data_IF_412493100364
#
_entry.id   IF_412493100364
#
_cell.length_a   1.000
_cell.length_b   1.000
_cell.length_c   1.000
_cell.angle_alpha   90.00
_cell.angle_beta   90.00
_cell.angle_gamma   90.00
#
_symmetry.space_group_name_H-M   'P 1'
#
loop_
_entity.id
_entity.type
_entity.pdbx_description
1 polymer ?
#
# COMPACT_ATOMS: atom_id res chain seq x y z
N UNK A 1 56.99 -1.09 -7.97
CA UNK A 1 56.05 -0.37 -9.06
C UNK A 1 55.28 -1.40 -9.28
N UNK A 2 53.74 -1.98 -8.28
CA UNK A 2 52.98 -2.73 -8.55
C UNK A 2 51.74 -2.41 -7.98
N UNK A 3 51.39 -1.17 -7.11
CA UNK A 3 50.55 -0.84 -6.46
C UNK A 3 49.22 0.80 -6.96
N UNK A 4 49.45 0.94 -8.35
CA UNK A 4 49.24 1.94 -9.01
C UNK A 4 48.07 1.14 -10.00
N UNK A 5 47.84 -0.20 -10.37
CA UNK A 5 47.88 -1.07 -11.19
C UNK A 5 46.31 -1.16 -10.87
N UNK A 6 46.07 -1.62 -9.76
CA UNK A 6 45.41 -2.39 -8.45
C UNK A 6 44.11 -0.91 -8.71
N UNK A 7 43.78 -0.33 -8.25
CA UNK A 7 43.13 0.89 -8.06
C UNK A 7 42.41 1.70 -9.37
N UNK A 8 42.89 1.24 -10.60
CA UNK A 8 42.66 1.95 -11.77
C UNK A 8 41.71 0.58 -11.93
N UNK A 9 42.16 -0.04 -12.05
CA UNK A 9 40.87 -1.93 -12.05
C UNK A 9 40.00 -1.48 -11.66
N UNK A 10 40.07 -1.20 -10.48
CA UNK A 10 38.89 -1.52 -9.80
C UNK A 10 38.34 0.06 -9.73
N UNK A 11 38.62 1.30 -9.89
CA UNK A 11 37.81 2.36 -10.40
C UNK A 11 37.15 2.17 -11.75
N UNK A 12 37.48 1.08 -12.60
CA UNK A 12 36.64 1.28 -13.87
C UNK A 12 36.02 0.42 -13.93
N UNK A 13 36.23 -0.77 -13.46
CA UNK A 13 35.00 -1.74 -13.13
C UNK A 13 34.13 -1.18 -12.60
N UNK A 14 33.89 -0.22 -11.32
CA UNK A 14 33.03 0.22 -10.11
C UNK A 14 32.37 1.05 -11.71
N UNK A 15 32.99 2.08 -12.29
CA UNK A 15 32.57 2.97 -13.44
C UNK A 15 31.67 2.53 -14.65
N UNK A 16 32.15 0.88 -15.01
CA UNK A 16 31.39 -0.07 -15.90
C UNK A 16 30.09 -0.12 -15.03
N UNK A 17 30.09 -0.61 -14.15
CA UNK A 17 28.93 -0.93 -13.22
C UNK A 17 28.10 -0.19 -12.80
N UNK A 18 28.53 1.12 -12.63
CA UNK A 18 27.87 2.67 -12.54
C UNK A 18 26.60 2.94 -14.32
N UNK A 19 27.66 2.42 -14.95
CA UNK A 19 27.29 2.49 -16.35
C UNK A 19 26.29 1.63 -17.09
N UNK A 20 26.26 0.91 -16.57
CA UNK A 20 25.31 -0.24 -17.03
C UNK A 20 24.17 -0.17 -15.73
N UNK A 21 24.40 0.14 -14.93
CA UNK A 21 23.40 0.28 -13.95
C UNK A 21 22.07 1.28 -14.70
N UNK A 22 22.76 2.37 -14.97
CA UNK A 22 21.99 4.03 -15.39
C UNK A 22 21.37 3.61 -16.87
N UNK A 23 22.13 2.67 -18.02
CA UNK A 23 21.96 1.92 -19.20
C UNK A 23 20.62 1.07 -19.02
N UNK A 24 20.92 -0.32 -17.85
CA UNK A 24 19.44 -0.58 -17.33
C UNK A 24 18.33 -0.24 -17.08
N UNK A 25 18.51 1.29 -16.13
CA UNK A 25 17.10 2.16 -15.69
C UNK A 25 16.79 2.88 -16.77
N UNK A 26 17.76 3.24 -17.98
CA UNK A 26 17.17 3.97 -18.99
C UNK A 26 16.59 3.10 -19.65
N UNK A 27 17.10 2.05 -20.00
CA UNK A 27 16.30 1.40 -21.14
C UNK A 27 14.99 0.28 -20.23
N UNK A 28 14.81 0.10 -18.80
CA UNK A 28 13.35 0.31 -18.30
C UNK A 28 12.61 1.29 -18.84
N UNK A 29 13.19 2.75 -18.53
CA UNK A 29 12.49 3.85 -18.83
C UNK A 29 12.12 4.06 -20.37
N UNK A 30 12.78 3.51 -21.22
CA UNK A 30 12.74 3.72 -22.91
C UNK A 30 11.83 2.39 -23.13
N UNK A 31 12.17 1.15 -22.30
CA UNK A 31 10.76 -0.03 -22.73
C UNK A 31 9.33 0.61 -21.95
N UNK A 32 8.78 1.46 -21.14
CA UNK A 32 8.10 1.64 -20.62
C UNK A 32 7.42 2.56 -21.93
N UNK A 33 8.27 3.37 -22.30
CA UNK A 33 7.72 4.69 -23.45
C UNK A 33 7.62 3.87 -24.53
N UNK A 34 7.50 2.87 -25.43
CA UNK A 34 7.55 2.37 -26.50
C UNK A 34 6.23 1.44 -26.66
N UNK A 35 5.15 1.09 -25.26
CA UNK A 35 4.17 0.00 -25.51
C UNK A 35 2.97 1.04 -25.27
N UNK A 36 2.49 1.22 -26.64
CA UNK A 36 0.75 1.19 -26.84
C UNK A 36 0.18 2.84 -26.56
N UNK A 37 0.06 3.34 -27.53
CA UNK A 37 -0.61 4.34 -27.87
C UNK A 37 -1.80 4.20 -27.20
N UNK A 38 -2.50 3.70 -26.23
CA UNK A 38 -4.01 4.07 -26.01
C UNK A 38 -4.12 5.40 -26.15
N UNK A 39 -5.35 5.91 -26.52
CA UNK A 39 -5.80 7.38 -26.06
C UNK A 39 -6.41 7.23 -24.91
N UNK A 40 -5.46 7.52 -23.84
CA UNK A 40 -5.91 7.47 -22.45
C UNK A 40 -6.24 9.16 -22.17
N UNK A 41 -7.81 8.76 -21.88
CA UNK A 41 -8.25 10.46 -21.30
C UNK A 41 -7.16 10.39 -20.07
N UNK A 42 -6.98 11.78 -19.88
CA UNK A 42 -6.18 11.92 -18.82
C UNK A 42 -7.32 12.34 -17.73
N UNK A 43 -6.66 11.67 -16.55
CA UNK A 43 -7.35 12.47 -15.56
C UNK A 43 -6.51 13.59 -15.22
N UNK A 44 -7.46 14.61 -15.12
CA UNK A 44 -7.13 15.89 -15.79
C UNK A 44 -6.39 16.75 -14.21
N UNK A 45 -5.53 16.59 -13.97
CA UNK A 45 -4.33 17.94 -13.24
C UNK A 45 -3.05 17.79 -14.23
N UNK A 46 -2.87 18.51 -15.13
CA UNK A 46 -1.42 19.36 -15.20
C UNK A 46 -1.46 20.34 -14.71
N UNK A 47 -0.71 20.51 -13.36
CA UNK A 47 -0.33 21.82 -12.26
C UNK A 47 -1.22 21.96 -11.41
N UNK A 48 -0.40 22.16 -10.16
CA UNK A 48 -1.04 22.94 -9.03
C UNK A 48 -1.83 24.17 -9.48
N UNK A 49 -2.70 24.42 -8.78
CA UNK A 49 -3.35 26.17 -9.06
C UNK A 49 -1.90 26.85 -7.79
N UNK A 50 -1.41 27.50 -8.22
CA UNK A 50 -0.82 28.65 -7.76
C UNK A 50 -1.38 29.01 -6.49
N UNK A 51 -1.29 28.50 -5.24
CA UNK A 51 -1.00 28.81 -3.71
C UNK A 51 -0.12 28.44 -3.27
N UNK A 52 1.48 28.83 -3.29
CA UNK A 52 2.09 28.67 -2.24
C UNK A 52 1.89 29.36 -1.14
N UNK A 53 1.50 28.24 -0.02
CA UNK A 53 2.03 28.81 1.35
C UNK A 53 0.29 29.30 2.07
N UNK A 54 -0.65 28.81 1.46
CA UNK A 54 -2.03 29.13 2.45
C UNK A 54 -1.86 28.33 4.18
N UNK A 55 -1.74 28.71 4.84
CA UNK A 55 -1.90 28.16 6.28
C UNK A 55 -2.82 26.77 6.33
N UNK A 56 -2.40 26.37 6.81
CA UNK A 56 -3.49 24.99 6.89
C UNK A 56 -5.08 25.35 7.95
N UNK A 57 -5.66 25.88 7.73
CA UNK A 57 -7.09 26.02 7.99
C UNK A 57 -7.25 24.57 9.44
N UNK A 58 -6.90 25.15 10.72
CA UNK A 58 -7.28 24.26 11.60
C UNK A 58 -8.32 23.29 11.92
N UNK A 59 -9.04 23.40 11.07
CA UNK A 59 -10.54 22.73 10.79
C UNK A 59 -11.04 21.92 9.45
N UNK A 60 -9.68 21.54 9.21
CA UNK A 60 -9.81 20.61 7.80
C UNK A 60 -9.90 19.22 8.60
N UNK A 61 -11.00 18.35 8.06
CA UNK A 61 -11.73 17.43 8.69
C UNK A 61 -10.95 16.13 7.64
N UNK A 62 -10.19 16.35 7.03
CA UNK A 62 -9.42 15.64 6.07
C UNK A 62 -7.86 15.86 5.74
N UNK A 63 -7.26 14.86 5.51
CA UNK A 63 -5.69 14.92 4.97
C UNK A 63 -5.34 13.72 4.17
N UNK A 64 -5.08 14.02 3.14
CA UNK A 64 -5.08 12.66 2.16
C UNK A 64 -3.33 12.57 1.90
N UNK A 65 -2.40 11.72 2.59
CA UNK A 65 -1.06 11.34 2.09
C UNK A 65 -0.74 10.67 0.77
N UNK A 66 -0.08 11.38 0.05
CA UNK A 66 0.59 10.79 -1.37
C UNK A 66 2.15 10.74 -0.85
N UNK A 67 2.04 9.38 -1.48
CA UNK A 67 3.54 8.48 -1.08
C UNK A 67 4.13 9.14 -2.47
N UNK A 68 5.62 9.00 -2.22
CA UNK A 68 6.41 9.49 -2.60
C UNK A 68 8.06 9.01 -2.68
N UNK A 69 8.97 8.54 -3.49
CA UNK A 69 10.26 8.20 -3.48
C UNK A 69 11.31 8.91 -3.24
N UNK A 70 11.00 10.13 -3.79
CA UNK A 70 12.64 10.74 -4.20
C UNK A 70 11.93 12.31 -4.15
N UNK A 71 12.88 13.13 -4.42
CA UNK A 71 13.13 14.79 -4.56
C UNK A 71 12.24 14.99 -5.95
N UNK A 72 12.69 14.17 -6.67
CA UNK A 72 12.29 14.38 -8.18
C UNK A 72 11.00 13.97 -8.44
N UNK A 73 10.20 13.48 -7.56
CA UNK A 73 8.78 13.72 -7.58
C UNK A 73 8.22 15.06 -7.45
N UNK A 74 8.91 15.85 -6.59
CA UNK A 74 8.16 17.12 -6.33
C UNK A 74 6.91 17.49 -7.37
N UNK A 75 7.28 17.85 -8.65
CA UNK A 75 6.63 18.52 -9.05
C UNK A 75 5.03 17.81 -9.37
N UNK A 76 5.74 16.78 -9.39
CA UNK A 76 4.01 15.96 -9.29
C UNK A 76 3.08 15.83 -8.23
N UNK A 77 4.00 16.04 -7.41
CA UNK A 77 3.06 16.08 -6.15
C UNK A 77 2.01 16.85 -5.96
N UNK A 78 0.90 17.18 -5.40
CA UNK A 78 -0.61 17.90 -4.75
C UNK A 78 0.13 18.93 -4.23
N UNK A 79 0.22 20.22 -4.41
CA UNK A 79 0.48 21.35 -3.39
C UNK A 79 -0.66 22.36 -3.04
N UNK A 80 -2.02 21.91 -2.07
CA UNK A 80 -2.81 22.35 -1.62
C UNK A 80 -2.87 21.46 -0.18
N UNK A 81 -3.91 22.17 0.87
CA UNK A 81 -3.65 22.24 2.22
C UNK A 81 -4.58 20.61 2.44
N UNK A 82 -5.16 19.90 0.67
CA UNK A 82 -5.86 18.54 1.46
C UNK A 82 -4.65 17.52 1.35
N UNK A 83 -3.97 17.59 0.69
CA UNK A 83 -2.89 16.51 0.62
C UNK A 83 -1.41 17.27 0.96
N UNK A 84 -0.73 15.72 1.95
CA UNK A 84 0.29 16.41 2.54
C UNK A 84 0.91 14.88 1.78
N UNK A 85 2.30 15.36 1.64
CA UNK A 85 3.77 14.28 0.99
C UNK A 85 3.70 13.11 2.11
N UNK A 86 4.02 11.94 1.83
CA UNK A 86 4.62 10.97 2.63
C UNK A 86 5.68 10.07 2.10
N UNK A 87 7.03 10.56 2.21
CA UNK A 87 8.29 9.58 1.77
C UNK A 87 8.80 8.44 1.93
N UNK A 88 9.22 7.94 1.82
CA UNK A 88 9.89 6.20 1.64
C UNK A 88 11.26 6.30 2.10
N UNK A 89 12.05 7.80 1.98
CA UNK A 89 12.96 7.86 2.56
C UNK A 89 13.40 8.70 3.59
N UNK A 90 14.85 9.32 4.09
CA UNK A 90 15.15 10.16 5.35
C UNK A 90 15.79 11.30 4.39
N UNK A 91 15.04 12.65 4.88
CA UNK A 91 15.52 14.30 4.65
C UNK A 91 15.23 14.27 3.16
N UNK A 92 14.29 13.74 2.63
CA UNK A 92 13.50 14.56 1.22
C UNK A 92 12.17 14.71 1.26
N UNK A 93 12.13 15.35 2.45
CA UNK A 93 10.93 16.05 2.21
C UNK A 93 10.61 18.09 1.55
N UNK A 94 9.55 18.18 0.54
CA UNK A 94 9.96 19.31 0.17
C UNK A 94 9.69 20.21 1.19
N UNK A 95 10.70 21.55 0.74
CA UNK A 95 10.97 22.77 1.64
C UNK A 95 9.62 23.23 1.67
N UNK A 96 9.49 24.19 2.82
CA UNK A 96 8.44 24.61 3.85
C UNK A 96 7.52 23.56 3.53
N UNK A 97 7.37 22.20 3.72
CA UNK A 97 5.92 21.51 3.42
C UNK A 97 5.71 21.16 4.81
N UNK A 98 4.58 20.54 5.12
CA UNK A 98 4.18 20.03 6.10
C UNK A 98 4.48 18.40 6.22
N UNK A 99 5.17 17.65 4.87
CA UNK A 99 5.14 16.11 3.95
C UNK A 99 6.48 15.44 5.57
N UNK A 100 5.94 14.15 5.57
CA UNK A 100 6.57 13.46 6.46
C UNK A 100 7.82 12.46 6.00
N UNK A 101 8.82 12.07 6.75
CA UNK A 101 9.54 11.00 6.20
C UNK A 101 9.44 9.84 6.98
N UNK A 102 8.33 8.84 6.25
CA UNK A 102 8.11 7.25 6.89
C UNK A 102 9.72 6.92 8.13
N UNK A 103 10.84 6.51 7.15
CA UNK A 103 12.01 6.27 7.90
C UNK A 103 12.73 6.95 9.12
N UNK A 104 11.80 8.27 9.81
CA UNK A 104 12.03 8.94 10.57
C UNK A 104 11.29 8.70 11.65
N UNK A 105 10.14 7.99 11.74
CA UNK A 105 8.72 7.41 12.44
C UNK A 105 8.87 6.20 12.28
N UNK A 106 9.78 4.97 11.89
CA UNK A 106 9.37 3.78 11.89
C UNK A 106 10.15 3.12 12.00
N UNK A 107 11.09 2.25 12.82
CA UNK A 107 12.05 1.58 12.65
C UNK A 107 11.78 0.65 11.45
N UNK A 108 11.92 0.20 11.15
CA UNK A 108 11.59 -0.98 9.76
C UNK A 108 11.58 -0.26 8.49
N UNK A 109 11.24 0.85 8.43
CA UNK A 109 11.43 1.63 7.38
C UNK A 109 12.59 1.78 7.22
N UNK A 110 13.61 1.59 7.71
CA UNK A 110 15.23 1.58 7.71
C UNK A 110 15.82 0.05 7.93
N UNK A 111 15.06 -0.66 8.03
CA UNK A 111 15.36 -1.96 8.51
C UNK A 111 15.93 -2.66 6.63
N UNK A 112 17.49 -2.81 6.71
CA UNK A 112 17.61 -3.54 5.15
C UNK A 112 17.35 -4.91 4.59
N UNK A 113 16.33 -5.12 5.28
CA UNK A 113 15.62 -6.63 5.22
C UNK A 113 13.70 -5.81 4.82
N UNK A 114 13.54 -5.21 6.29
CA UNK A 114 12.15 -4.94 5.43
C UNK A 114 11.54 -3.88 4.87
N UNK A 115 12.66 -3.06 4.81
CA UNK A 115 12.32 -1.68 3.86
C UNK A 115 11.51 -1.90 2.46
N UNK A 116 12.25 -2.38 1.63
CA UNK A 116 11.77 -2.95 0.39
C UNK A 116 10.04 -3.57 0.11
N UNK A 117 10.22 -4.84 1.52
CA UNK A 117 8.84 -5.66 1.38
C UNK A 117 7.84 -5.02 2.38
N UNK A 118 7.75 -3.60 2.80
CA UNK A 118 6.56 -3.20 3.22
C UNK A 118 6.28 -2.33 1.41
N UNK A 119 6.93 -1.81 1.27
CA UNK A 119 6.86 -1.11 0.51
C UNK A 119 6.02 0.45 1.05
N UNK A 120 4.77 0.81 0.07
CA UNK A 120 3.78 1.69 0.74
C UNK A 120 3.69 1.51 2.00
N UNK A 121 3.28 0.48 3.14
CA UNK A 121 2.94 0.13 4.04
C UNK A 121 3.85 0.77 5.09
N UNK A 122 5.18 0.71 4.85
CA UNK A 122 5.96 1.33 5.73
C UNK A 122 5.54 2.54 6.29
N UNK A 123 5.41 3.54 5.35
CA UNK A 123 4.50 4.94 5.62
C UNK A 123 2.84 4.93 6.03
N UNK A 124 2.28 4.11 5.59
CA UNK A 124 1.25 3.97 6.38
C UNK A 124 1.12 3.38 7.78
N UNK A 125 1.80 2.20 8.10
CA UNK A 125 1.59 1.99 9.00
C UNK A 125 2.88 3.21 9.98
N UNK A 126 3.59 3.79 9.50
CA UNK A 126 4.54 4.93 9.99
C UNK A 126 3.76 6.19 10.45
N UNK A 127 2.19 6.14 9.86
CA UNK A 127 1.70 7.38 10.07
C UNK A 127 0.40 6.33 11.57
N UNK A 128 0.34 5.45 11.15
CA UNK A 128 -0.80 4.69 12.28
C UNK A 128 -0.13 5.05 13.37
N UNK A 129 1.30 4.97 13.87
CA UNK A 129 1.97 4.62 14.74
C UNK A 129 1.95 5.55 15.86
N UNK A 130 1.50 7.45 14.81
CA UNK A 130 1.61 8.50 15.40
C UNK A 130 0.51 9.54 15.07
N UNK A 131 -0.50 8.36 14.45
CA UNK A 131 -1.90 9.21 14.27
C UNK A 131 -2.18 10.65 15.26
N UNK A 132 -2.45 9.95 16.49
CA UNK A 132 -2.82 11.29 17.67
C UNK A 132 -2.13 12.44 17.42
N UNK A 133 -0.64 12.54 17.16
CA UNK A 133 0.05 13.47 16.80
C UNK A 133 0.35 14.22 15.39
N UNK A 134 0.56 13.29 14.95
CA UNK A 134 0.60 14.01 13.35
C UNK A 134 -0.72 13.87 12.43
N UNK A 135 -1.75 13.35 12.96
CA UNK A 135 -3.15 13.39 12.39
C UNK A 135 -4.33 13.53 13.37
N UNK A 136 -4.24 14.94 13.53
CA UNK A 136 -5.74 14.94 14.33
C UNK A 136 -7.03 15.11 14.02
N UNK A 137 -7.02 14.73 12.62
CA UNK A 137 -8.25 14.74 11.72
C UNK A 137 -9.19 13.52 11.88
N UNK A 138 -10.07 13.63 11.99
CA UNK A 138 -11.08 12.44 12.03
C UNK A 138 -11.08 11.36 10.53
N UNK A 139 -10.70 12.14 9.59
CA UNK A 139 -10.51 11.31 8.30
C UNK A 139 -9.36 11.46 7.51
N UNK A 140 -8.85 10.36 7.52
CA UNK A 140 -7.61 9.96 6.36
C UNK A 140 -7.19 9.59 4.93
N UNK A 141 -6.87 9.75 4.31
CA UNK A 141 -6.87 9.47 3.13
C UNK A 141 -5.46 8.36 2.87
N UNK A 142 -4.79 8.00 1.77
CA UNK A 142 -4.10 7.64 0.84
C UNK A 142 -3.93 7.50 -0.18
N UNK A 143 -2.79 8.20 -1.17
CA UNK A 143 -2.70 8.25 -2.68
C UNK A 143 -1.45 7.18 -2.54
N UNK A 144 -1.06 6.19 -3.58
CA UNK A 144 -0.52 5.29 -3.87
C UNK A 144 0.47 6.11 -4.97
N UNK A 145 1.79 5.65 -4.66
CA UNK A 145 3.16 6.52 -5.10
C UNK A 145 2.79 6.38 -7.15
N UNK A 146 1.98 5.14 -7.24
CA UNK A 146 1.46 5.13 -8.41
C UNK A 146 0.63 6.29 -9.28
N UNK A 147 -0.01 7.30 -8.30
CA UNK A 147 -0.57 8.79 -8.66
C UNK A 147 0.57 9.29 -8.95
N UNK A 148 1.52 9.53 -8.26
CA UNK A 148 3.00 10.75 -8.79
C UNK A 148 3.28 10.14 -9.96
N UNK A 149 3.56 8.77 -10.07
CA UNK A 149 4.19 7.98 -11.59
C UNK A 149 3.22 8.52 -13.02
N UNK A 150 2.13 8.30 -12.58
CA UNK A 150 1.21 7.86 -13.70
C UNK A 150 0.71 10.05 -13.58
N UNK A 151 1.08 10.95 -12.77
CA UNK A 151 0.30 12.31 -12.96
C UNK A 151 -0.98 12.06 -12.82
N UNK A 152 -1.77 11.43 -11.89
CA UNK A 152 -3.10 11.13 -11.96
C UNK A 152 -3.40 11.86 -10.88
N UNK A 153 -4.52 12.55 -10.65
CA UNK A 153 -5.48 12.28 -9.14
C UNK A 153 -6.50 12.97 -9.20
N UNK A 154 -7.52 12.77 -8.82
CA UNK A 154 -8.80 13.00 -8.65
C UNK A 154 -9.20 14.73 -8.69
N UNK A 155 -10.19 15.13 -9.30
CA UNK A 155 -10.81 16.52 -10.03
C UNK A 155 -10.88 17.13 -8.66
N UNK A 156 -11.12 18.44 -9.02
CA UNK A 156 -11.26 19.48 -7.89
C UNK A 156 -12.74 19.02 -7.45
N UNK A 157 -13.42 18.87 -8.54
CA UNK A 157 -14.85 18.20 -8.21
C UNK A 157 -15.31 16.90 -7.26
N UNK A 158 -14.21 15.54 -7.59
CA UNK A 158 -14.46 14.83 -6.61
C UNK A 158 -13.64 14.97 -5.50
N UNK A 159 -12.85 15.44 -4.89
CA UNK A 159 -12.40 16.22 -3.84
C UNK A 159 -13.27 17.05 -3.13
N UNK A 160 -14.31 18.16 -3.91
CA UNK A 160 -15.49 18.32 -3.61
C UNK A 160 -16.32 17.72 -2.59
N UNK A 161 -16.48 16.63 -3.32
CA UNK A 161 -17.97 15.25 -3.25
C UNK A 161 -17.69 14.49 -1.97
N UNK A 162 -16.61 14.09 -1.91
CA UNK A 162 -16.01 13.26 -0.65
C UNK A 162 -16.10 14.27 0.37
N UNK A 163 -15.54 15.96 0.23
CA UNK A 163 -15.47 16.53 1.39
C UNK A 163 -17.29 17.17 2.24
N UNK A 164 -17.90 17.24 1.06
CA UNK A 164 -18.95 17.61 1.02
C UNK A 164 -20.23 16.42 1.87
N UNK A 165 -19.58 15.03 1.33
CA UNK A 165 -19.98 13.39 1.99
C UNK A 165 -19.78 13.78 3.46
N UNK A 166 -18.38 13.86 3.70
CA UNK A 166 -17.88 13.71 5.09
C UNK A 166 -18.74 14.54 5.79
N UNK A 167 -18.43 16.00 5.58
CA UNK A 167 -19.00 17.48 6.38
C UNK A 167 -20.87 16.94 6.29
N UNK A 168 -21.22 16.24 5.67
CA UNK A 168 -22.90 15.99 5.45
C UNK A 168 -23.48 14.69 6.37
N UNK A 169 -21.94 14.12 7.06
CA UNK A 169 -22.25 12.51 7.27
C UNK A 169 -22.76 11.61 6.72
N UNK A 170 -23.25 11.66 4.96
CA UNK A 170 -23.73 10.86 4.44
C UNK A 170 -24.30 9.24 4.54
N UNK A 171 -22.86 9.14 4.81
CA UNK A 171 -22.67 7.37 4.68
C UNK A 171 -22.10 7.08 5.96
N UNK A 172 -22.47 7.27 7.12
CA UNK A 172 -21.47 7.13 8.22
C UNK A 172 -20.22 6.23 7.85
N UNK A 173 -19.77 5.04 8.76
CA UNK A 173 -18.35 4.77 8.54
C UNK A 173 -18.38 3.87 7.24
N UNK A 174 -17.99 4.85 6.13
CA UNK A 174 -17.95 4.42 4.72
C UNK A 174 -16.04 4.41 3.95
N UNK A 175 -15.33 3.71 3.27
CA UNK A 175 -14.39 3.53 2.76
C UNK A 175 -14.73 4.73 1.30
N UNK A 176 -14.49 6.22 1.01
CA UNK A 176 -14.09 6.46 -0.21
C UNK A 176 -12.65 5.90 -1.20
N UNK A 177 -13.23 5.06 -2.44
CA UNK A 177 -12.10 4.63 -2.40
C UNK A 177 -12.26 5.30 -4.16
N UNK A 178 -11.40 4.96 -5.03
CA UNK A 178 -11.25 5.31 -6.21
C UNK A 178 -9.66 4.69 -6.92
N UNK A 179 -10.21 3.96 -8.43
CA UNK A 179 -8.41 3.34 -8.61
C UNK A 179 -8.11 4.46 -10.07
N UNK A 180 -7.24 4.22 -10.74
CA UNK A 180 -6.61 4.89 -11.55
C UNK A 180 -6.89 4.03 -12.70
N UNK A 181 -8.11 3.53 -13.36
CA UNK A 181 -8.69 2.96 -14.07
C UNK A 181 -7.73 1.71 -14.19
N UNK A 182 -8.01 0.38 -12.93
CA UNK A 182 -7.83 -0.61 -13.60
C UNK A 182 -8.43 -1.26 -14.40
N UNK A 183 -7.87 -1.92 -15.29
CA UNK A 183 -8.26 -1.90 -17.04
C UNK A 183 -9.83 -2.30 -17.41
N UNK A 184 -10.48 -1.28 -18.13
CA UNK A 184 -12.07 -1.00 -17.95
C UNK A 184 -12.24 -2.24 -18.71
N UNK A 185 -11.50 -3.41 -19.05
CA UNK A 185 -11.56 -4.71 -19.66
C UNK A 185 -11.05 -5.87 -18.91
N UNK A 186 -10.76 -5.98 -17.90
CA UNK A 186 -10.47 -7.23 -17.34
C UNK A 186 -11.39 -7.56 -16.54
N UNK A 187 -12.27 -8.60 -17.35
CA UNK A 187 -12.71 -9.50 -16.40
C UNK A 187 -12.18 -10.22 -15.49
N UNK A 188 -11.80 -9.63 -14.48
CA UNK A 188 -11.11 -10.47 -13.31
C UNK A 188 -11.98 -11.94 -13.35
N UNK A 189 -11.70 -12.83 -13.49
CA UNK A 189 -12.48 -14.01 -13.09
C UNK A 189 -12.33 -14.70 -11.69
N UNK A 190 -11.24 -14.33 -10.48
CA UNK A 190 -11.62 -14.49 -9.71
C UNK A 190 -10.48 -13.56 -8.66
N UNK A 191 -10.58 -12.94 -7.37
CA UNK A 191 -9.79 -11.89 -6.85
C UNK A 191 -8.12 -13.15 -6.85
N UNK A 192 -8.15 -13.84 -5.75
CA UNK A 192 -6.78 -14.91 -5.71
C UNK A 192 -6.26 -15.12 -6.84
N UNK A 193 -7.08 -15.57 -7.92
CA UNK A 193 -6.49 -16.48 -9.65
C UNK A 193 -5.70 -14.82 -9.89
N UNK A 194 -6.66 -13.75 -9.88
CA UNK A 194 -5.90 -12.66 -10.96
C UNK A 194 -4.06 -12.07 -9.75
N UNK A 195 -4.36 -12.60 -8.56
CA UNK A 195 -3.09 -12.41 -8.12
C UNK A 195 -2.06 -13.46 -8.31
N UNK A 196 -2.39 -14.58 -8.47
CA UNK A 196 -1.41 -15.26 -8.93
C UNK A 196 -0.81 -15.50 -10.24
N UNK A 197 -1.80 -14.80 -10.84
CA UNK A 197 -1.32 -14.41 -13.04
C UNK A 197 0.36 -13.44 -12.57
N UNK A 198 0.03 -12.61 -11.11
CA UNK A 198 1.48 -11.54 -10.78
C UNK A 198 2.08 -11.87 -10.01
N UNK A 199 1.69 -13.14 -9.34
CA UNK A 199 2.92 -13.73 -8.17
C UNK A 199 2.44 -15.37 -8.39
N UNK A 200 3.72 -15.67 -8.29
CA UNK A 200 3.31 -17.35 -7.70
C UNK A 200 2.83 -17.58 -6.19
N UNK A 201 2.32 -18.67 -6.35
CA UNK A 201 1.91 -18.95 -4.78
C UNK A 201 0.53 -17.91 -4.19
N UNK A 202 0.53 -16.80 -4.43
CA UNK A 202 -0.07 -15.74 -4.11
C UNK A 202 -1.89 -16.14 -3.12
N UNK A 203 -2.48 -16.75 -3.83
CA UNK A 203 -3.54 -17.62 -3.83
C UNK A 203 -3.24 -18.14 -1.74
N UNK A 204 -2.19 -19.13 -2.20
CA UNK A 204 -1.91 -20.16 -1.30
C UNK A 204 -1.22 -19.11 -0.35
N UNK A 205 -0.24 -18.34 -0.34
CA UNK A 205 0.10 -17.28 0.93
C UNK A 205 -1.48 -16.52 1.44
N UNK A 206 -1.99 -16.01 0.52
CA UNK A 206 -3.35 -15.35 1.58
C UNK A 206 -4.08 -16.86 2.60
N UNK A 207 -4.39 -17.67 1.71
CA UNK A 207 -4.98 -18.81 2.40
C UNK A 207 -3.84 -19.17 3.82
N UNK A 208 -2.86 -19.29 4.03
CA UNK A 208 -1.98 -19.74 4.87
C UNK A 208 -2.14 -18.37 6.31
N UNK A 209 -2.12 -17.23 5.62
CA UNK A 209 -1.86 -16.13 6.51
C UNK A 209 -3.32 -16.10 7.21
N UNK A 210 -4.70 -16.07 6.36
CA UNK A 210 -5.78 -15.88 6.66
C UNK A 210 -6.21 -17.43 7.72
N UNK A 211 -5.29 -18.34 7.34
CA UNK A 211 -5.45 -19.87 8.71
C UNK A 211 -4.82 -19.75 9.82
N UNK A 212 -3.39 -18.65 9.80
CA UNK A 212 -3.07 -18.49 11.00
C UNK A 212 -3.46 -17.55 11.89
N UNK A 213 -4.17 -16.38 11.13
CA UNK A 213 -5.29 -15.13 11.64
C UNK A 213 -6.26 -15.46 12.81
N UNK A 214 -7.25 -16.02 11.74
CA UNK A 214 -8.83 -16.64 12.01
C UNK A 214 -8.78 -17.62 12.31
N UNK A 215 -7.60 -18.84 12.42
CA UNK A 215 -7.38 -20.09 13.05
C UNK A 215 -8.34 -21.25 11.76
N UNK A 216 -7.45 -22.14 11.57
CA UNK A 216 -8.27 -23.39 10.50
C UNK A 216 -9.67 -23.45 11.21
N UNK A 217 -10.40 -24.09 10.20
CA UNK A 217 -11.98 -24.50 10.25
C UNK A 217 -11.64 -25.78 11.70
N UNK A 218 -12.10 -25.74 12.56
CA UNK A 218 -11.76 -26.64 13.38
C UNK A 218 -12.89 -27.55 13.11
N UNK A 219 -12.16 -28.66 12.37
CA UNK A 219 -12.72 -30.19 11.88
C UNK A 219 -13.32 -30.75 10.49
N UNK A 220 -12.41 -29.46 8.95
CA UNK A 220 -12.84 -29.56 7.93
C UNK A 220 -11.06 -30.43 7.14
N UNK A 221 -11.34 -30.96 6.37
CA UNK A 221 -10.20 -31.68 6.03
C UNK A 221 -9.22 -31.21 4.87
N UNK A 222 -9.65 -30.02 4.02
CA UNK A 222 -9.29 -28.92 2.86
C UNK A 222 -8.37 -27.58 3.30
N UNK A 223 -7.60 -27.13 4.06
CA UNK A 223 -6.84 -25.99 4.29
C UNK A 223 -7.65 -25.47 4.61
N UNK A 224 -7.14 -24.13 4.61
CA UNK A 224 -7.85 -22.77 5.11
C UNK A 224 -8.54 -22.06 4.44
N UNK A 225 -9.73 -22.30 4.02
CA UNK A 225 -10.01 -20.80 2.70
C UNK A 225 -10.00 -19.44 3.05
N UNK A 226 -9.59 -18.64 2.15
CA UNK A 226 -9.43 -17.40 2.53
C UNK A 226 -10.70 -16.78 1.96
N UNK A 227 -10.73 -15.95 2.87
CA UNK A 227 -12.31 -14.97 2.91
C UNK A 227 -12.70 -14.75 1.25
N UNK A 228 -13.81 -15.13 0.79
CA UNK A 228 -14.89 -14.81 -0.07
C UNK A 228 -15.11 -13.84 -0.76
N UNK A 229 -14.26 -13.76 -2.44
CA UNK A 229 -14.10 -12.19 -2.52
C UNK A 229 -14.74 -12.43 -4.26
N UNK A 230 -15.69 -11.18 -4.21
CA UNK A 230 -16.35 -10.91 -5.54
C UNK A 230 -15.54 -11.45 -6.85
N UNK A 231 -16.40 -11.80 -7.91
CA UNK A 231 -15.68 -12.52 -9.49
C UNK A 231 -16.41 -11.68 -10.43
N UNK A 232 -16.75 -10.06 -9.95
CA UNK A 232 -17.50 -9.30 -11.00
C UNK A 232 -16.67 -8.63 -11.48
N UNK A 233 -15.14 -8.68 -10.84
CA UNK A 233 -14.29 -7.53 -11.59
C UNK A 233 -14.50 -5.92 -10.87
N UNK A 234 -13.92 -5.16 -11.65
CA UNK A 234 -13.46 -3.76 -11.40
C UNK A 234 -13.23 -2.70 -10.41
N UNK A 235 -12.90 -1.34 -10.32
CA UNK A 235 -12.71 -0.33 -9.64
C UNK A 235 -12.08 -0.75 -8.04
N UNK A 236 -12.86 -1.86 -7.17
CA UNK A 236 -12.75 -2.18 -6.10
C UNK A 236 -12.04 -2.93 -6.35
N UNK A 237 -11.37 -3.91 -7.15
CA UNK A 237 -10.24 -4.80 -6.98
C UNK A 237 -8.61 -4.02 -6.98
N UNK A 238 -9.20 -3.32 -7.38
CA UNK A 238 -7.54 -2.42 -7.59
C UNK A 238 -7.77 -1.16 -6.38
N UNK A 239 -8.05 -1.52 -5.39
CA UNK A 239 -8.17 -0.14 -4.62
C UNK A 239 -7.19 0.04 -3.59
N UNK A 240 -6.21 1.43 -4.67
CA UNK A 240 -5.04 1.83 -3.87
C UNK A 240 -5.00 2.90 -3.69
N UNK A 241 -6.41 3.58 -3.82
CA UNK A 241 -6.48 4.87 -3.21
C UNK A 241 -7.28 5.17 -3.01
N UNK A 242 -8.09 6.02 -1.11
CA UNK A 242 -9.14 5.48 -0.35
C UNK A 242 -9.03 6.88 0.36
N UNK A 243 -10.03 6.93 1.30
CA UNK A 243 -10.23 7.81 2.37
C UNK A 243 -11.63 7.11 3.38
N UNK A 244 -11.07 7.39 4.32
CA UNK A 244 -11.66 6.87 5.48
C UNK A 244 -11.42 6.96 6.69
N UNK A 245 -12.48 7.38 8.08
CA UNK A 245 -11.80 7.81 9.13
C UNK A 245 -10.87 7.02 9.71
N UNK A 246 -10.34 7.81 10.60
CA UNK A 246 -9.05 7.61 11.29
C UNK A 246 -9.18 6.79 12.04
N UNK A 247 -10.42 6.26 12.53
CA UNK A 247 -10.57 5.21 13.38
C UNK A 247 -10.70 4.27 12.68
N UNK A 248 -11.33 4.12 11.49
CA UNK A 248 -11.40 3.00 10.90
C UNK A 248 -9.93 2.24 9.95
N UNK A 249 -8.91 3.43 9.81
CA UNK A 249 -7.91 3.09 9.00
C UNK A 249 -6.91 2.78 10.41
N UNK A 250 -6.90 3.12 11.00
CA UNK A 250 -6.08 2.24 12.78
C UNK A 250 -6.65 0.70 12.91
N UNK A 251 -7.37 0.86 12.35
CA UNK A 251 -8.32 -0.77 12.77
C UNK A 251 -7.49 -1.62 11.49
N UNK A 252 -8.03 -0.64 10.22
CA UNK A 252 -7.05 -1.01 8.97
C UNK A 252 -5.54 -1.60 9.11
N UNK A 253 -4.94 -0.89 9.59
CA UNK A 253 -3.61 -1.30 9.93
C UNK A 253 -3.21 -1.98 11.21
N UNK A 254 -3.63 -1.95 11.79
CA UNK A 254 -3.63 -3.02 12.73
C UNK A 254 -3.81 -4.82 12.06
N UNK A 255 -4.89 -4.76 11.18
CA UNK A 255 -4.93 -5.80 10.44
C UNK A 255 -3.79 -6.16 8.88
N UNK A 256 -3.38 -5.05 8.65
CA UNK A 256 -2.21 -5.08 7.70
C UNK A 256 -1.14 -5.23 8.12
N UNK A 257 -0.50 -5.01 9.80
CA UNK A 257 0.48 -5.74 10.54
C UNK A 257 0.81 -6.86 10.79
N UNK A 258 -0.96 -7.13 11.63
CA UNK A 258 -1.03 -8.89 11.68
C UNK A 258 -1.08 -9.92 10.77
N UNK A 259 -1.16 -9.48 9.51
CA UNK A 259 -1.07 -10.52 8.46
C UNK A 259 0.20 -10.20 7.91
N UNK A 260 0.94 -9.13 7.75
CA UNK A 260 2.19 -9.19 7.40
C UNK A 260 3.63 -9.89 8.17
N UNK A 261 3.07 -10.22 9.74
CA UNK A 261 3.40 -10.99 10.53
C UNK A 261 3.53 -12.56 10.95
N UNK A 262 1.98 -12.81 9.89
CA UNK A 262 1.91 -13.67 9.61
C UNK A 262 2.34 -14.60 8.36
N UNK A 263 2.92 -13.71 7.54
CA UNK A 263 3.38 -13.98 6.61
C UNK A 263 4.85 -14.06 6.68
N UNK A 264 5.58 -13.12 7.15
CA UNK A 264 7.08 -13.24 7.50
C UNK A 264 7.38 -14.27 8.63
N UNK A 265 6.76 -14.93 9.42
CA UNK A 265 6.87 -16.33 10.11
C UNK A 265 6.63 -17.20 9.41
N UNK A 266 5.87 -17.51 8.50
CA UNK A 266 5.99 -18.75 7.99
C UNK A 266 7.37 -18.78 6.91
N UNK A 267 7.82 -17.60 6.40
CA UNK A 267 8.75 -17.58 5.19
C UNK A 267 9.86 -16.85 5.31
N UNK A 268 10.09 -16.29 6.53
CA UNK A 268 11.45 -15.03 6.74
C UNK A 268 12.78 -15.96 6.58
N UNK A 269 12.98 -17.33 7.02
CA UNK A 269 14.09 -17.98 6.94
C UNK A 269 14.64 -18.38 5.54
N UNK A 270 13.76 -18.62 4.45
CA UNK A 270 14.11 -19.15 3.08
C UNK A 270 13.87 -17.38 2.35
N UNK A 271 13.29 -16.53 2.79
CA UNK A 271 13.06 -14.98 2.14
C UNK A 271 14.43 -14.60 2.56
N UNK A 272 14.71 -14.27 3.84
CA UNK A 272 16.21 -13.84 3.93
C UNK A 272 17.80 -14.79 3.54
N UNK A 273 17.43 -15.92 4.47
CA UNK A 273 18.84 -16.59 4.21
C UNK A 273 18.85 -17.44 3.05
N UNK A 274 18.10 -17.14 2.32
CA UNK A 274 17.72 -17.90 1.05
C UNK A 274 17.80 -16.95 -0.51
N UNK A 275 17.57 -15.33 -0.10
CA UNK A 275 17.19 -14.70 -0.99
C UNK A 275 15.93 -14.82 -2.25
N UNK A 276 15.09 -16.05 -1.54
CA UNK A 276 13.91 -16.20 -2.61
C UNK A 276 12.60 -16.46 -1.54
N UNK A 277 11.77 -15.15 -2.47
CA UNK A 277 10.59 -15.74 -1.82
C UNK A 277 9.77 -16.33 -2.77
N UNK A 278 8.72 -16.73 -2.19
CA UNK A 278 7.38 -17.91 -2.91
C UNK A 278 6.34 -17.06 -3.52
N UNK A 279 6.48 -16.01 -3.67
CA UNK A 279 5.62 -14.92 -4.55
C UNK A 279 6.77 -14.83 -5.70
N UNK A 280 8.04 -14.56 -5.55
CA UNK A 280 8.38 -14.22 -6.89
C UNK A 280 8.39 -15.11 -7.93
N UNK A 281 7.73 -14.61 -9.42
CA UNK A 281 7.74 -15.61 -10.62
C UNK A 281 8.97 -15.84 -11.09
N UNK A 282 9.86 -15.39 -10.91
CA UNK A 282 11.27 -15.40 -11.52
C UNK A 282 11.40 -15.43 -12.80
N UNK A 283 10.54 -14.35 -13.44
CA UNK A 283 9.93 -14.30 -14.73
C UNK A 283 10.80 -12.74 -15.31
N UNK A 284 10.61 -11.94 -14.03
CA UNK A 284 11.37 -10.53 -14.85
C UNK A 284 12.88 -10.96 -14.93
N UNK A 285 13.72 -10.37 -15.90
CA UNK A 285 14.57 -10.04 -15.65
C UNK A 285 15.63 -9.94 -14.39
N UNK A 286 15.25 -9.40 -12.86
CA UNK A 286 15.67 -9.66 -11.62
C UNK A 286 14.69 -10.57 -11.03
N UNK A 287 14.82 -11.65 -10.50
CA UNK A 287 14.31 -12.48 -9.72
C UNK A 287 14.48 -11.93 -8.07
N UNK A 288 15.41 -11.09 -8.11
CA UNK A 288 16.29 -10.37 -6.78
C UNK A 288 15.68 -9.42 -6.41
N UNK A 289 15.24 -8.61 -7.53
CA UNK A 289 14.09 -7.41 -6.99
C UNK A 289 13.06 -7.50 -6.57
N UNK A 290 12.25 -8.84 -7.69
CA UNK A 290 10.95 -9.72 -6.80
C UNK A 290 10.69 -9.80 -5.63
N UNK A 291 12.25 -10.48 -5.43
CA UNK A 291 12.19 -11.49 -4.07
C UNK A 291 11.82 -10.31 -2.89
N UNK A 292 12.35 -9.05 -3.14
CA UNK A 292 12.92 -7.80 -2.40
C UNK A 292 11.18 -7.10 -1.72
N UNK A 293 10.46 -7.01 -3.22
CA UNK A 293 9.35 -6.45 -3.15
C UNK A 293 8.14 -7.17 -3.04
N UNK A 294 8.13 -8.63 -3.21
CA UNK A 294 7.25 -10.01 -2.92
C UNK A 294 6.11 -9.51 -2.37
N UNK A 295 5.91 -9.11 -0.94
CA UNK A 295 5.11 -9.39 -0.27
C UNK A 295 4.02 -7.91 -0.13
N UNK A 296 4.55 -6.41 -0.86
CA UNK A 296 3.89 -5.26 -1.43
C UNK A 296 3.02 -5.89 -1.94
N UNK A 297 2.70 -6.65 -3.39
CA UNK A 297 2.05 -6.87 -3.69
C UNK A 297 0.38 -7.69 -2.98
N UNK A 298 0.70 -8.53 -1.88
CA UNK A 298 -0.11 -8.65 -0.90
C UNK A 298 -0.48 -7.85 -0.44
N UNK A 299 -0.22 -6.87 0.22
CA UNK A 299 -0.52 -5.83 1.00
C UNK A 299 -1.26 -4.80 0.74
N UNK A 300 -1.04 -4.55 -1.05
CA UNK A 300 -1.66 -3.57 -1.56
C UNK A 300 -2.98 -4.59 -2.11
N UNK A 301 -3.09 -5.32 -2.15
CA UNK A 301 -4.50 -6.33 -1.76
C UNK A 301 -5.47 -6.19 -0.73
N UNK A 302 -5.23 -5.79 0.38
CA UNK A 302 -5.58 -6.40 1.86
C UNK A 302 -6.90 -5.14 2.33
N UNK A 303 -6.63 -4.43 1.38
CA UNK A 303 -7.98 -2.91 1.67
C UNK A 303 -8.81 -3.22 0.96
N UNK A 304 -8.93 -4.33 -0.25
CA UNK A 304 -9.87 -4.94 -0.84
C UNK A 304 -10.23 -5.75 -0.24
N UNK A 305 -10.05 -6.96 0.81
CA UNK A 305 -10.42 -7.70 1.28
C UNK A 305 -11.25 -7.08 2.58
N UNK A 306 -10.18 -6.36 3.32
CA UNK A 306 -10.66 -5.57 4.55
C UNK A 306 -11.77 -4.35 4.37
N UNK A 307 -11.59 -3.94 3.58
CA UNK A 307 -13.61 -3.20 2.81
C UNK A 307 -14.74 -3.57 2.71
N UNK A 308 -14.70 -5.03 1.85
CA UNK A 308 -15.39 -6.41 1.67
C UNK A 308 -16.09 -6.78 3.67
N UNK A 309 -15.27 -7.42 4.12
CA UNK A 309 -15.41 -8.13 5.21
C UNK A 309 -15.50 -7.21 6.54
N UNK A 310 -15.12 -5.83 6.67
CA UNK A 310 -15.59 -5.13 7.63
C UNK A 310 -16.56 -4.25 8.17
N UNK A 311 -17.07 -4.60 7.19
CA UNK A 311 -18.48 -3.81 7.45
C UNK A 311 -19.29 -2.54 7.34
N UNK A 312 -17.60 -2.36 6.61
CA UNK A 312 -17.83 -0.71 5.98
C UNK A 312 -18.33 -0.50 4.77
N UNK A 313 -19.41 0.74 4.44
CA UNK A 313 -19.58 0.91 2.81
C UNK A 313 -18.30 1.09 2.00
N UNK A 314 -18.44 0.82 0.62
CA UNK A 314 -17.24 0.51 -0.05
C UNK A 314 -17.96 1.58 -0.92
N UNK A 315 -17.25 3.14 -1.14
CA UNK A 315 -18.00 3.59 -2.03
C UNK A 315 -17.29 4.36 -3.12
N UNK A 316 -17.66 3.77 -4.32
CA UNK A 316 -16.62 4.59 -5.28
C UNK A 316 -16.87 5.88 -5.79
N UNK A 317 -15.96 6.62 -6.10
CA UNK A 317 -15.83 7.94 -6.14
C UNK A 317 -15.08 7.95 -7.79
N UNK A 318 -15.97 8.44 -8.47
CA UNK A 318 -15.54 8.80 -9.84
C UNK A 318 -13.97 9.66 -10.01
N UNK A 319 -13.02 9.58 -10.30
CA UNK A 319 -11.57 10.60 -10.21
C UNK A 319 -12.04 11.96 -10.80
N UNK A 320 -12.89 11.90 -11.98
CA UNK A 320 -12.99 13.04 -12.77
C UNK A 320 -14.83 13.75 -12.12
N UNK A 321 -15.60 12.96 -12.40
CA UNK A 321 -17.16 13.74 -12.36
C UNK A 321 -17.14 14.15 -10.48
N UNK A 322 -16.13 13.40 -9.42
CA UNK A 322 -16.96 13.22 -8.10
C UNK A 322 -18.08 12.10 -7.81
N UNK A 323 -18.86 12.03 -9.01
CA UNK A 323 -20.18 10.86 -8.92
C UNK A 323 -19.77 9.79 -7.48
N UNK A 324 -20.18 9.45 -6.70
CA UNK A 324 -20.60 8.52 -5.33
C UNK A 324 -21.40 7.68 -5.76
N UNK A 325 -21.20 6.22 -5.81
CA UNK A 325 -21.74 5.19 -5.87
C UNK A 325 -21.23 4.06 -4.91
N UNK A 326 -22.32 3.32 -4.29
CA UNK A 326 -21.98 2.10 -3.52
C UNK A 326 -21.31 1.19 -4.38
N UNK A 327 -20.44 0.44 -3.98
CA UNK A 327 -19.89 -1.08 -4.68
C UNK A 327 -20.33 -1.91 -3.38
N UNK A 328 -20.72 -3.66 -3.86
CA UNK A 328 -21.12 -4.61 -2.99
C UNK A 328 -21.70 -4.04 -1.86
N UNK A 329 -23.24 -4.08 -2.03
CA UNK A 329 -24.02 -3.18 -0.82
C UNK A 329 -23.56 -3.85 0.71
N UNK A 330 -23.74 -3.58 1.80
CA UNK A 330 -23.27 -3.71 2.85
C UNK A 330 -24.44 -4.79 3.26
N UNK A 331 -25.72 -4.81 2.94
CA UNK A 331 -26.87 -5.86 3.59
C UNK A 331 -26.12 -7.11 2.88
N UNK A 332 -25.35 -7.10 1.98
CA UNK A 332 -25.23 -8.45 0.99
C UNK A 332 -24.15 -9.39 1.68
N UNK A 333 -22.89 -8.71 2.39
CA UNK A 333 -21.87 -8.98 3.12
C UNK A 333 -21.51 -9.75 4.35
N UNK A 334 -22.44 -10.25 4.59
CA UNK A 334 -22.58 -10.38 6.65
C UNK A 334 -21.98 -11.55 6.30
N UNK A 335 -21.28 -12.49 5.67
CA UNK A 335 -20.76 -14.09 6.01
C UNK A 335 -19.42 -14.48 6.80
N UNK A 336 -18.52 -13.13 6.84
CA UNK A 336 -17.16 -12.64 7.30
C UNK A 336 -16.70 -11.94 8.11
N UNK A 337 -18.06 -10.77 8.66
CA UNK A 337 -18.00 -9.36 9.50
C UNK A 337 -17.85 -9.75 11.02
N UNK A 338 -18.09 -11.09 11.51
CA UNK A 338 -17.54 -11.27 12.60
C UNK A 338 -16.16 -11.63 12.86
N UNK A 339 -15.38 -12.00 11.69
CA UNK A 339 -13.51 -12.48 11.80
C UNK A 339 -13.00 -10.89 11.62
N UNK A 340 -13.76 -10.35 11.06
CA UNK A 340 -13.15 -8.71 10.46
C UNK A 340 -13.58 -7.87 12.00
N UNK A 341 -14.44 -8.04 12.75
CA UNK A 341 -14.58 -7.52 14.30
C UNK A 341 -13.36 -7.07 14.91
N UNK A 342 -13.51 -5.70 15.55
CA UNK A 342 -12.47 -5.15 16.49
C UNK A 342 -12.18 -6.21 17.36
N UNK A 343 -13.44 -6.87 17.94
CA UNK A 343 -13.13 -7.89 19.27
C UNK A 343 -12.30 -9.03 18.58
N UNK A 344 -12.29 -9.72 17.36
CA UNK A 344 -11.81 -10.96 17.12
C UNK A 344 -10.65 -10.51 16.32
N UNK A 345 -10.26 -8.90 15.65
CA UNK A 345 -9.15 -8.95 15.62
C UNK A 345 -8.28 -8.79 17.14
N UNK A 346 -8.54 -8.49 17.84
CA UNK A 346 -7.80 -8.19 19.22
C UNK A 346 -7.18 -9.75 19.79
N UNK A 347 -8.41 -10.56 19.82
CA UNK A 347 -7.97 -11.97 20.30
C UNK A 347 -6.86 -12.70 19.00
N UNK A 348 -7.21 -12.12 17.25
CA UNK A 348 -6.27 -12.79 17.05
C UNK A 348 -4.65 -12.43 17.04
N UNK A 349 -4.77 -11.23 17.28
CA UNK A 349 -3.51 -10.66 17.36
C UNK A 349 -2.99 -10.81 19.20
N UNK A 350 -3.61 -10.90 20.22
CA UNK A 350 -2.83 -11.88 21.64
C UNK A 350 -2.37 -12.88 21.54
N UNK A 351 -3.01 -13.85 20.26
CA UNK A 351 -2.61 -14.83 20.27
C UNK A 351 -1.58 -15.07 19.23
N UNK A 352 -1.61 -14.35 18.52
CA UNK A 352 0.11 -14.25 17.75
C UNK A 352 1.34 -13.48 18.36
N UNK A 353 1.01 -12.42 19.17
CA UNK A 353 1.85 -11.72 20.22
C UNK A 353 2.06 -12.94 20.94
N UNK A 354 1.42 -14.11 21.70
CA UNK A 354 1.89 -14.95 22.67
C UNK A 354 3.04 -15.67 21.91
N UNK A 355 2.33 -16.30 20.75
CA UNK A 355 3.31 -16.79 19.84
C UNK A 355 4.80 -16.37 19.58
N UNK A 356 5.25 -14.85 19.14
CA UNK A 356 5.67 -14.45 18.92
C UNK A 356 6.91 -14.26 19.98
N UNK A 357 6.39 -13.97 21.41
CA UNK A 357 7.30 -14.11 22.79
C UNK A 357 7.61 -15.43 23.39
N UNK A 358 6.72 -16.97 22.57
CA UNK A 358 7.02 -17.87 22.90
C UNK A 358 8.02 -18.73 22.35
N UNK A 359 8.18 -17.98 20.73
CA UNK A 359 9.20 -18.33 19.72
C UNK A 359 10.56 -17.43 19.88
N UNK A 360 10.98 -16.74 20.69
CA UNK A 360 11.88 -15.70 20.81
C UNK A 360 11.93 -15.04 19.41
N UNK A 361 10.98 -14.46 19.21
CA UNK A 361 10.65 -13.05 18.63
C UNK A 361 11.94 -12.09 18.04
N UNK A 362 12.03 -12.11 16.59
CA UNK A 362 13.30 -11.08 15.97
C UNK A 362 13.20 -10.01 16.26
N UNK A 363 12.56 -9.79 17.56
CA UNK A 363 11.90 -8.13 17.41
C UNK A 363 10.97 -7.65 16.62
N UNK A 364 10.43 -8.58 15.56
CA UNK A 364 9.42 -7.92 14.88
C UNK A 364 8.40 -7.51 15.32
N UNK A 365 7.58 -8.02 16.11
CA UNK A 365 6.75 -7.78 16.87
C UNK A 365 7.07 -6.45 17.60
N UNK A 366 7.84 -6.02 18.55
CA UNK A 366 8.44 -4.87 18.89
C UNK A 366 8.39 -3.96 18.04
N UNK A 367 9.44 -3.99 17.19
CA UNK A 367 9.09 -3.06 15.74
C UNK A 367 8.14 -2.71 15.23
N UNK A 368 6.67 -3.06 15.06
CA UNK A 368 5.60 -3.34 14.47
C UNK A 368 4.88 -2.74 16.03
N UNK A 369 5.18 -2.72 17.29
CA UNK A 369 3.97 -2.25 18.39
C UNK A 369 4.28 -1.01 18.08
N UNK A 370 4.85 -0.03 18.04
CA UNK A 370 4.68 1.36 18.11
C UNK A 370 3.09 1.31 17.81
N UNK A 371 1.93 1.09 18.02
CA UNK A 371 0.79 1.58 17.96
C UNK A 371 -0.30 0.96 19.60
#
# INVERSE_FOLDING_TARGET
MRGLSLKHAFRNALASLAATFILVMSAMYILTRDSVEIEHRPLLRTKPLTNIGQPRPSSLTLVIYQQYHSTACYHNLYNNSLYRGLNQAAGQRRPNSDDLDAPTMFPLATDPYYQNLLCEFSGMLAVAAHAARLHPQEWIGFQSWRAVDKRRAISQAAEDSILSAIGKRSHGDAIYFWSDGGEDDVRVLDFYEHCDRSHKHCKIAFQRAFGVLFGHRTGETDAPDAPPMPNDGGAWVFMSYFVMRTESFLEYMRFVRDFFIAVDDMWFHTHRDANVCILAQGVSSSPEYESLHCYCYLLERLISIWAYHSGRRMLFVNPITGSISEQHELKERTAWLHYFSKSQFRKHLEKLERRAVAMNDRGLIQKLQTF
#
